data_IF_839644789476
#
_entry.id   IF_839644789476
#
_cell.length_a   1.000
_cell.length_b   1.000
_cell.length_c   1.000
_cell.angle_alpha   90.00
_cell.angle_beta   90.00
_cell.angle_gamma   90.00
#
_symmetry.space_group_name_H-M   'P 1'
#
loop_
_entity.id
_entity.type
_entity.pdbx_description
1 polymer ?
#
# COMPACT_ATOMS: atom_id res chain seq x y z
N UNK A 1 12.67 -20.74 10.44
CA UNK A 1 11.97 -20.02 11.85
C UNK A 1 10.44 -20.01 11.58
N UNK A 2 9.40 -20.57 11.87
CA UNK A 2 7.98 -20.07 11.59
C UNK A 2 7.63 -19.53 12.49
N UNK A 3 6.70 -18.07 12.49
CA UNK A 3 6.28 -17.48 13.75
C UNK A 3 4.50 -16.88 12.98
N UNK A 4 3.91 -17.51 13.49
CA UNK A 4 2.15 -16.87 13.37
C UNK A 4 1.72 -16.18 14.41
N UNK A 5 0.98 -14.83 13.85
CA UNK A 5 0.24 -14.26 15.17
C UNK A 5 -0.73 -13.57 14.77
N UNK A 6 -1.80 -13.85 15.24
CA UNK A 6 -3.08 -13.32 15.27
C UNK A 6 -3.48 -12.22 16.43
N UNK A 7 -3.67 -10.97 15.87
CA UNK A 7 -4.26 -9.88 17.01
C UNK A 7 -6.11 -9.61 16.44
N UNK A 8 -6.52 -9.27 17.78
CA UNK A 8 -7.77 -8.57 17.61
C UNK A 8 -8.26 -7.67 18.41
N UNK A 9 -8.62 -6.84 18.03
CA UNK A 9 -8.82 -5.15 18.87
C UNK A 9 -10.86 -4.48 18.79
N UNK A 10 -11.05 -4.64 19.20
CA UNK A 10 -12.18 -4.23 19.65
C UNK A 10 -12.63 -3.02 20.80
N UNK A 11 -13.01 -1.96 20.42
CA UNK A 11 -13.26 -0.65 20.76
C UNK A 11 -12.33 0.59 20.95
N UNK A 12 -11.87 1.14 21.88
CA UNK A 12 -11.52 2.50 21.78
C UNK A 12 -9.80 1.60 22.38
N UNK A 13 -8.85 2.43 22.10
CA UNK A 13 -7.29 2.41 21.71
C UNK A 13 -6.32 1.97 21.08
N UNK A 14 -5.34 1.15 21.40
CA UNK A 14 -4.17 0.79 20.96
C UNK A 14 -3.98 -0.72 20.75
N UNK A 15 -3.93 -1.05 19.71
CA UNK A 15 -2.79 -2.59 19.39
C UNK A 15 -1.75 -2.40 18.49
N UNK A 16 -0.75 -2.85 19.01
CA UNK A 16 0.62 -3.05 18.63
C UNK A 16 0.71 -4.31 18.20
N UNK A 17 1.78 -4.97 17.24
CA UNK A 17 2.11 -6.03 17.21
C UNK A 17 3.42 -5.16 16.60
N UNK A 18 4.69 -5.68 17.46
CA UNK A 18 5.84 -5.16 17.18
C UNK A 18 6.60 -6.09 17.47
N UNK A 19 7.06 -6.70 16.03
CA UNK A 19 8.62 -7.75 16.26
C UNK A 19 9.59 -7.31 15.85
N UNK A 20 11.08 -7.03 16.83
CA UNK A 20 12.06 -6.37 17.02
C UNK A 20 13.20 -7.20 16.57
N UNK A 21 13.61 -7.36 15.61
CA UNK A 21 14.99 -7.52 15.40
C UNK A 21 15.18 -9.54 15.29
N UNK A 22 14.78 -10.11 14.02
CA UNK A 22 15.23 -11.34 13.88
C UNK A 22 16.11 -11.76 12.84
N UNK A 23 17.21 -12.72 13.25
CA UNK A 23 17.73 -13.23 12.74
C UNK A 23 17.86 -14.54 12.44
N UNK A 24 17.95 -15.23 11.56
CA UNK A 24 17.58 -16.57 10.83
C UNK A 24 18.03 -17.19 9.53
N UNK A 25 18.91 -18.21 9.20
CA UNK A 25 18.71 -18.47 7.86
C UNK A 25 17.64 -18.51 6.90
N UNK A 26 16.32 -18.90 7.88
CA UNK A 26 14.95 -18.81 6.80
C UNK A 26 13.95 -18.40 7.75
N UNK A 27 13.39 -17.56 7.74
CA UNK A 27 12.37 -17.08 8.04
C UNK A 27 11.34 -17.13 7.80
N UNK A 28 9.82 -17.88 7.83
CA UNK A 28 8.83 -17.61 7.94
C UNK A 28 7.38 -16.47 8.53
N UNK A 29 7.38 -15.57 8.24
CA UNK A 29 6.63 -14.60 9.07
C UNK A 29 5.12 -14.40 8.78
N UNK A 30 4.30 -14.68 9.27
CA UNK A 30 2.59 -14.55 9.39
C UNK A 30 2.10 -13.80 10.19
N UNK A 31 1.46 -12.56 10.00
CA UNK A 31 0.93 -11.37 10.97
C UNK A 31 -0.18 -11.15 10.67
N UNK A 32 -1.20 -11.38 11.41
CA UNK A 32 -2.91 -11.17 10.99
C UNK A 32 -2.99 -10.31 12.06
N UNK A 33 -4.39 -8.80 11.80
CA UNK A 33 -4.63 -7.81 12.87
C UNK A 33 -5.80 -7.39 12.19
N UNK A 34 -6.64 -7.36 13.45
CA UNK A 34 -7.76 -6.79 13.40
C UNK A 34 -7.90 -5.71 14.13
N UNK A 35 -8.69 -4.47 13.49
CA UNK A 35 -8.66 -3.77 14.25
C UNK A 35 -10.10 -3.30 14.42
N UNK A 36 -11.12 -2.97 15.49
CA UNK A 36 -12.83 -2.81 15.05
C UNK A 36 -12.29 -1.52 15.84
N UNK A 37 -13.11 -0.26 15.80
CA UNK A 37 -13.57 0.60 16.37
C UNK A 37 -14.73 1.42 15.52
N UNK A 38 -15.73 1.37 16.79
CA UNK A 38 -17.70 1.52 16.38
C UNK A 38 -17.15 2.65 16.59
N UNK A 39 -17.07 3.22 17.86
CA UNK A 39 -17.01 4.74 18.39
C UNK A 39 -15.87 5.56 18.89
N UNK A 40 -15.35 6.54 18.62
CA UNK A 40 -13.76 7.02 19.35
C UNK A 40 -13.18 7.79 18.64
N UNK A 41 -12.05 6.82 19.12
CA UNK A 41 -10.69 6.81 18.83
C UNK A 41 -9.84 5.34 18.86
N UNK A 42 -8.99 5.07 17.82
CA UNK A 42 -8.26 3.43 17.67
C UNK A 42 -7.13 3.56 16.53
N UNK A 43 -6.50 2.78 16.91
CA UNK A 43 -4.99 3.00 16.16
C UNK A 43 -4.19 0.81 16.28
N UNK A 44 -4.35 0.63 15.28
CA UNK A 44 -3.97 -0.57 14.91
C UNK A 44 -2.83 -0.70 13.94
N UNK A 45 -1.36 -1.51 14.83
CA UNK A 45 -0.10 -1.36 14.52
C UNK A 45 0.57 -2.49 14.16
N UNK A 46 0.57 -2.89 12.85
CA UNK A 46 1.97 -3.93 12.67
C UNK A 46 3.02 -3.61 12.68
N UNK A 47 3.87 -3.78 13.19
CA UNK A 47 5.34 -3.17 12.87
C UNK A 47 6.34 -4.32 13.06
N UNK A 48 7.34 -4.43 11.71
CA UNK A 48 8.31 -5.37 11.83
C UNK A 48 9.73 -4.95 11.58
N UNK A 49 10.22 -4.72 12.76
CA UNK A 49 11.27 -3.67 12.90
C UNK A 49 12.85 -4.04 11.66
N UNK A 50 13.33 -5.17 12.01
CA UNK A 50 14.38 -5.38 10.93
C UNK A 50 14.23 -7.02 10.87
N UNK A 51 14.56 -7.54 10.23
CA UNK A 51 14.92 -8.47 9.50
C UNK A 51 16.14 -9.10 8.96
N UNK A 52 17.09 -9.96 9.33
CA UNK A 52 17.89 -10.30 8.39
C UNK A 52 18.12 -11.79 7.92
N UNK A 53 17.68 -12.88 7.16
CA UNK A 53 17.73 -14.12 6.41
C UNK A 53 18.54 -14.31 4.99
N UNK A 54 19.09 -15.40 4.71
CA UNK A 54 19.40 -15.87 3.92
C UNK A 54 17.85 -15.95 2.79
N UNK A 55 17.01 -16.64 3.34
CA UNK A 55 15.17 -16.78 2.86
C UNK A 55 14.52 -15.90 3.74
N UNK A 56 13.67 -14.94 3.26
CA UNK A 56 12.59 -14.63 3.62
C UNK A 56 11.50 -14.78 3.13
N UNK A 57 10.14 -15.28 3.89
CA UNK A 57 8.90 -14.86 3.10
C UNK A 57 7.85 -14.51 4.66
N UNK A 58 7.60 -13.15 3.94
CA UNK A 58 6.73 -12.31 5.43
C UNK A 58 5.51 -12.31 4.61
N UNK A 59 4.26 -12.38 5.36
CA UNK A 59 3.11 -11.99 5.01
C UNK A 59 2.43 -11.48 6.28
N UNK A 60 1.68 -9.91 5.81
CA UNK A 60 1.17 -9.47 6.77
C UNK A 60 -0.32 -8.78 6.77
N UNK A 61 -1.36 -9.67 7.31
CA UNK A 61 -2.47 -8.81 7.07
C UNK A 61 -3.32 -8.20 8.05
N UNK A 62 -3.72 -7.06 7.35
CA UNK A 62 -4.39 -5.99 8.16
C UNK A 62 -5.76 -5.54 7.97
N UNK A 63 -6.49 -5.95 8.89
CA UNK A 63 -8.02 -5.36 8.22
C UNK A 63 -8.23 -4.10 9.74
N UNK A 64 -8.22 -2.97 9.33
CA UNK A 64 -9.43 -1.94 10.00
C UNK A 64 -11.07 -1.58 9.59
N UNK A 65 -11.31 -1.71 10.87
CA UNK A 65 -12.60 -1.05 10.50
C UNK A 65 -12.83 0.18 11.39
N UNK A 66 -13.13 1.00 10.96
CA UNK A 66 -13.74 2.73 11.50
C UNK A 66 -14.79 2.98 10.97
N UNK A 67 -15.96 2.90 12.74
CA UNK A 67 -17.62 2.98 12.36
C UNK A 67 -17.95 4.89 12.66
N UNK A 68 -17.86 4.88 13.44
CA UNK A 68 -18.23 6.82 13.72
C UNK A 68 -17.27 7.50 14.49
N UNK A 69 -16.06 6.99 14.33
CA UNK A 69 -14.83 7.54 14.89
C UNK A 69 -13.55 7.80 14.53
N UNK A 70 -12.07 8.03 14.76
CA UNK A 70 -11.59 8.15 14.51
C UNK A 70 -9.79 7.33 14.82
N UNK A 71 -9.30 6.66 13.14
CA UNK A 71 -8.34 5.58 13.55
C UNK A 71 -7.37 5.64 12.39
N UNK A 72 -6.19 4.47 12.77
CA UNK A 72 -5.18 4.22 12.34
C UNK A 72 -5.05 2.81 11.87
N UNK A 73 -5.26 2.35 10.71
CA UNK A 73 -4.25 1.04 10.77
C UNK A 73 -2.75 1.22 9.94
N UNK A 74 -1.98 0.66 10.26
CA UNK A 74 -0.49 0.50 10.00
C UNK A 74 -0.10 -1.31 9.73
N UNK A 75 0.60 -0.93 8.46
CA UNK A 75 1.40 -2.21 8.38
C UNK A 75 2.74 -1.56 7.65
N UNK A 76 3.84 -2.09 8.87
CA UNK A 76 5.16 -1.37 8.70
C UNK A 76 6.06 -2.46 8.47
N UNK A 77 7.07 -2.29 7.39
CA UNK A 77 8.02 -3.36 7.84
C UNK A 77 8.73 -2.18 7.64
N UNK A 78 9.97 -2.22 8.60
CA UNK A 78 11.48 -0.98 8.46
C UNK A 78 12.81 -1.28 7.74
N UNK A 79 12.94 -2.47 7.85
CA UNK A 79 14.26 -2.84 7.02
C UNK A 79 14.14 -5.03 7.34
N UNK A 80 14.21 -5.08 5.59
CA UNK A 80 14.98 -6.12 5.28
C UNK A 80 16.43 -6.39 4.75
N UNK A 81 16.85 -7.39 4.91
CA UNK A 81 18.10 -7.85 4.20
C UNK A 81 17.81 -9.50 3.88
N UNK A 82 17.87 -9.70 2.69
CA UNK A 82 18.34 -10.95 2.59
C UNK A 82 18.79 -11.27 1.27
N UNK A 83 18.77 -12.73 0.97
CA UNK A 83 19.33 -13.00 -0.35
C UNK A 83 18.15 -13.02 -0.96
N UNK A 84 17.19 -14.01 -0.71
CA UNK A 84 15.74 -13.97 -1.49
C UNK A 84 14.64 -13.49 -0.64
N UNK A 85 13.45 -12.57 -0.97
CA UNK A 85 12.69 -12.05 0.05
C UNK A 85 11.26 -12.26 -1.27
N UNK A 86 10.48 -12.92 -0.55
CA UNK A 86 9.25 -12.56 -1.06
C UNK A 86 8.52 -11.92 -0.18
N UNK A 87 7.64 -10.70 -0.11
CA UNK A 87 6.78 -9.76 0.63
C UNK A 87 5.31 -9.69 0.44
N UNK A 88 4.65 -10.59 0.98
CA UNK A 88 2.84 -10.00 0.71
C UNK A 88 2.51 -8.91 1.87
N UNK A 89 2.07 -7.90 1.71
CA UNK A 89 1.46 -6.59 2.24
C UNK A 89 -0.08 -6.79 2.31
N UNK A 90 -0.92 -7.11 2.81
CA UNK A 90 -2.43 -7.09 2.71
C UNK A 90 -2.80 -6.21 3.49
N UNK A 91 -3.48 -5.13 3.00
CA UNK A 91 -4.21 -3.86 4.07
C UNK A 91 -5.77 -3.55 3.46
N UNK A 92 -6.76 -3.80 4.25
CA UNK A 92 -8.28 -3.55 3.79
C UNK A 92 -8.42 -2.44 5.14
N UNK A 93 -9.17 -1.57 5.14
CA UNK A 93 -9.29 -0.74 5.72
C UNK A 93 -10.57 -0.10 5.69
N UNK A 94 -11.60 0.13 6.44
CA UNK A 94 -12.84 0.34 5.76
C UNK A 94 -13.01 1.55 6.97
N UNK A 95 -14.05 2.90 6.27
CA UNK A 95 -14.14 4.29 7.38
C UNK A 95 -15.58 4.33 6.89
N UNK A 96 -15.97 4.32 8.01
CA UNK A 96 -18.06 4.20 7.76
C UNK A 96 -18.15 5.89 8.01
N UNK A 97 -19.07 6.56 8.81
CA UNK A 97 -18.53 8.08 9.07
C UNK A 97 -16.92 8.53 9.80
N UNK A 98 -16.66 8.31 10.24
CA UNK A 98 -15.35 8.76 10.54
C UNK A 98 -14.38 9.36 9.78
N UNK A 99 -13.07 9.21 10.53
CA UNK A 99 -11.69 9.95 9.81
C UNK A 99 -11.03 8.94 10.00
N UNK A 100 -9.92 8.28 9.35
CA UNK A 100 -9.00 7.34 9.30
C UNK A 100 -8.36 7.04 7.78
N UNK A 101 -6.80 6.52 8.27
CA UNK A 101 -5.64 6.64 7.59
C UNK A 101 -5.29 4.58 7.92
N UNK A 102 -5.28 4.47 6.34
CA UNK A 102 -4.70 3.38 5.97
C UNK A 102 -3.36 3.16 5.69
N UNK A 103 -2.44 2.71 6.34
CA UNK A 103 -1.04 2.76 5.49
C UNK A 103 -0.64 1.34 5.71
N UNK A 104 0.13 0.85 4.34
CA UNK A 104 0.87 -0.04 4.26
C UNK A 104 2.24 0.20 3.57
N UNK A 105 3.50 -0.22 4.13
CA UNK A 105 4.66 0.77 4.42
C UNK A 105 5.92 -0.31 4.27
N UNK A 106 6.62 -0.09 3.35
CA UNK A 106 8.15 -1.05 3.78
C UNK A 106 9.25 0.34 3.24
N UNK A 107 9.70 0.13 4.42
CA UNK A 107 10.57 1.15 4.43
C UNK A 107 11.95 1.13 3.76
N UNK A 108 12.96 -0.16 3.70
CA UNK A 108 14.09 -0.38 3.02
C UNK A 108 13.90 -2.12 3.13
N UNK A 109 14.66 -2.24 1.45
CA UNK A 109 14.87 -3.76 1.72
C UNK A 109 15.99 -3.63 0.70
N UNK A 110 16.89 -4.50 1.01
CA UNK A 110 17.89 -4.97 0.50
C UNK A 110 18.57 -6.67 0.70
N UNK A 111 18.17 -6.89 -0.97
CA UNK A 111 18.32 -8.23 -1.43
C UNK A 111 19.14 -8.54 -2.89
N UNK A 112 19.53 -10.12 -2.97
CA UNK A 112 19.65 -10.27 -4.34
C UNK A 112 18.26 -10.51 -5.18
N UNK A 113 17.86 -10.98 -4.45
CA UNK A 113 16.23 -11.11 -5.58
C UNK A 113 15.04 -11.04 -4.74
N UNK A 114 14.32 -9.99 -4.84
CA UNK A 114 12.86 -9.66 -4.20
C UNK A 114 11.75 -9.53 -5.09
N UNK A 115 10.70 -10.64 -4.32
CA UNK A 115 9.16 -10.28 -5.11
C UNK A 115 8.33 -9.27 -4.17
N UNK A 116 8.25 -8.40 -4.19
CA UNK A 116 7.13 -7.22 -3.54
C UNK A 116 5.70 -7.48 -3.65
N UNK A 117 4.71 -8.17 -2.72
CA UNK A 117 3.45 -7.86 -3.34
C UNK A 117 2.56 -6.93 -2.21
N UNK A 118 2.40 -5.64 -2.42
CA UNK A 118 1.74 -4.70 -1.54
C UNK A 118 0.26 -4.37 -2.49
N UNK A 119 -1.08 -5.69 -1.56
CA UNK A 119 -2.32 -5.10 -1.75
C UNK A 119 -2.97 -4.36 -0.93
N UNK A 120 -3.55 -2.70 -1.36
CA UNK A 120 -4.22 -2.15 -0.20
C UNK A 120 -5.76 -1.57 -0.71
N UNK A 121 -6.76 -2.18 0.29
CA UNK A 121 -8.45 -1.82 -0.32
C UNK A 121 -8.53 -1.07 0.95
N UNK A 122 -8.65 0.32 0.38
CA UNK A 122 -9.77 1.37 1.14
C UNK A 122 -10.88 1.58 0.66
N UNK A 123 -12.08 1.26 1.89
CA UNK A 123 -13.21 1.80 1.28
C UNK A 123 -13.89 2.95 2.50
N UNK A 124 -14.07 4.65 1.90
CA UNK A 124 -14.73 5.16 2.70
C UNK A 124 -16.09 5.61 2.51
N UNK A 125 -17.29 5.61 2.72
CA UNK A 125 -18.25 6.01 3.80
C UNK A 125 -19.05 6.99 3.17
N UNK A 126 -18.75 7.89 4.16
CA UNK A 126 -19.26 9.11 4.53
C UNK A 126 -18.57 9.72 4.84
N UNK A 127 -17.17 9.59 5.71
CA UNK A 127 -15.76 10.06 6.20
C UNK A 127 -14.91 10.40 5.43
N UNK A 128 -13.68 10.82 6.41
CA UNK A 128 -12.57 11.11 5.47
C UNK A 128 -11.52 10.41 5.95
N UNK A 129 -10.46 9.89 4.60
CA UNK A 129 -9.94 9.16 4.76
C UNK A 129 -8.93 8.80 3.65
N UNK A 130 -7.51 8.15 3.90
CA UNK A 130 -6.19 8.15 3.42
C UNK A 130 -5.66 6.42 3.74
N UNK A 131 -5.69 6.15 1.83
CA UNK A 131 -5.25 4.96 1.85
C UNK A 131 -3.88 5.25 1.30
N UNK A 132 -2.96 4.61 2.02
CA UNK A 132 -0.77 4.62 1.24
C UNK A 132 -0.39 3.22 1.39
N UNK A 133 -0.34 2.75 -0.29
CA UNK A 133 0.80 1.96 0.14
C UNK A 133 2.17 2.74 -0.39
N UNK A 134 3.21 2.39 0.25
CA UNK A 134 4.37 2.84 0.15
C UNK A 134 5.61 2.01 0.42
N UNK A 135 6.67 1.96 -0.71
CA UNK A 135 7.91 1.83 -0.80
C UNK A 135 9.15 2.60 -0.92
N UNK A 136 9.65 2.98 0.31
CA UNK A 136 10.79 4.31 -0.18
C UNK A 136 11.78 3.68 -0.67
N UNK A 137 12.90 2.58 0.40
CA UNK A 137 13.50 2.01 -1.10
C UNK A 137 14.14 0.55 -1.09
N UNK A 138 14.28 0.32 -2.64
CA UNK A 138 14.68 -0.63 -2.78
C UNK A 138 16.15 -1.07 -3.64
N UNK A 139 16.99 -1.72 -2.97
CA UNK A 139 18.25 -2.29 -3.62
C UNK A 139 18.15 -4.06 -3.93
N UNK A 140 18.21 -4.00 -5.20
CA UNK A 140 18.11 -5.57 -5.38
C UNK A 140 18.71 -5.74 -6.46
N UNK A 141 19.63 -6.89 -6.67
CA UNK A 141 19.76 -7.78 -8.20
C UNK A 141 18.17 -7.56 -9.03
N UNK A 142 17.61 -8.53 -8.67
CA UNK A 142 16.13 -8.71 -9.47
C UNK A 142 15.27 -8.42 -9.10
N UNK A 143 14.23 -7.24 -8.93
CA UNK A 143 13.19 -6.96 -8.36
C UNK A 143 11.88 -7.25 -9.09
N UNK A 144 11.28 -8.29 -8.33
CA UNK A 144 9.60 -7.79 -9.03
C UNK A 144 8.39 -7.19 -8.16
N UNK A 145 8.12 -6.04 -8.38
CA UNK A 145 7.18 -5.34 -7.66
C UNK A 145 5.68 -5.10 -8.52
N UNK A 146 5.13 -5.68 -7.03
CA UNK A 146 3.28 -5.62 -7.69
C UNK A 146 2.82 -4.76 -6.40
N UNK A 147 2.50 -3.06 -6.61
CA UNK A 147 1.22 -2.48 -5.98
C UNK A 147 -0.04 -2.22 -6.45
N UNK A 148 -0.85 -2.78 -5.70
CA UNK A 148 -2.16 -2.79 -5.74
C UNK A 148 -3.17 -1.80 -5.10
N UNK A 149 -3.86 -1.17 -5.51
CA UNK A 149 -4.81 0.23 -4.76
C UNK A 149 -5.81 0.19 -5.63
N UNK A 150 -6.88 -0.30 -4.38
CA UNK A 150 -8.39 0.07 -4.47
C UNK A 150 -8.92 0.72 -3.50
N UNK A 151 -9.43 1.91 -4.22
CA UNK A 151 -9.73 3.23 -3.29
C UNK A 151 -11.16 3.66 -3.81
N UNK A 152 -12.38 3.28 -3.06
CA UNK A 152 -13.83 3.67 -2.93
C UNK A 152 -13.95 4.43 -2.31
N UNK A 153 -14.38 6.20 -2.68
CA UNK A 153 -15.05 6.75 -1.87
C UNK A 153 -16.55 7.50 -1.71
N UNK A 154 -17.32 6.90 -0.63
CA UNK A 154 -18.90 6.98 -1.30
C UNK A 154 -19.64 8.21 -1.25
N UNK A 155 -19.48 9.25 -0.19
CA UNK A 155 -19.94 10.14 0.10
C UNK A 155 -18.86 11.56 0.88
N UNK A 156 -17.63 10.46 0.95
CA UNK A 156 -16.57 11.05 1.67
C UNK A 156 -16.04 11.90 1.11
N UNK A 157 -14.66 12.46 1.88
CA UNK A 157 -13.58 12.96 1.26
C UNK A 157 -12.37 11.65 1.10
N UNK A 158 -11.14 11.26 0.24
CA UNK A 158 -10.15 10.73 0.85
C UNK A 158 -9.00 10.36 -0.63
N UNK A 159 -7.90 10.01 -0.31
CA UNK A 159 -7.02 9.89 -1.06
C UNK A 159 -6.41 8.52 -0.94
N UNK A 160 -6.58 8.14 -2.11
CA UNK A 160 -5.39 6.98 -2.63
C UNK A 160 -4.39 6.82 -3.07
N UNK A 161 -2.90 6.59 -2.30
CA UNK A 161 -1.59 7.12 -2.93
C UNK A 161 -0.84 5.82 -3.20
N UNK A 162 -0.67 5.23 -4.04
CA UNK A 162 0.69 4.55 -4.13
C UNK A 162 2.04 4.70 -4.65
N UNK A 163 2.55 4.41 -3.56
CA UNK A 163 3.66 5.27 -4.20
C UNK A 163 5.77 4.08 -3.87
N UNK A 164 6.65 4.41 -4.92
CA UNK A 164 7.72 3.68 -4.91
C UNK A 164 8.55 4.63 -4.91
N UNK A 165 9.70 5.48 -3.85
CA UNK A 165 10.30 6.36 -3.96
C UNK A 165 11.35 6.30 -4.44
N UNK A 166 12.60 5.29 -4.21
CA UNK A 166 13.40 4.57 -4.93
C UNK A 166 13.65 3.24 -4.82
N UNK A 167 14.24 3.17 -6.30
CA UNK A 167 14.40 1.32 -6.52
C UNK A 167 15.91 1.45 -7.62
N UNK A 168 16.96 0.59 -7.30
CA UNK A 168 17.91 0.16 -7.48
C UNK A 168 18.17 -1.25 -7.63
N UNK A 169 17.91 -1.33 -9.24
CA UNK A 169 18.28 -2.47 -9.36
C UNK A 169 19.23 -3.21 -10.67
N UNK A 170 19.59 -4.63 -10.90
CA UNK A 170 19.99 -4.66 -12.46
C UNK A 170 18.74 -4.90 -13.36
N UNK A 171 18.31 -5.59 -13.11
CA UNK A 171 16.38 -5.83 -13.19
C UNK A 171 15.16 -6.12 -12.62
N UNK A 172 14.38 -5.33 -13.21
CA UNK A 172 13.01 -4.55 -12.39
C UNK A 172 12.03 -5.08 -13.41
N UNK A 173 11.17 -5.67 -12.27
CA UNK A 173 9.36 -5.70 -13.07
C UNK A 173 8.26 -4.87 -12.15
N UNK A 174 8.14 -3.58 -12.98
CA UNK A 174 7.14 -2.71 -11.55
C UNK A 174 5.91 -2.92 -12.46
N UNK A 175 4.56 -3.15 -11.23
CA UNK A 175 3.53 -3.43 -11.97
C UNK A 175 2.69 -2.39 -11.09
N UNK A 176 2.36 -1.05 -11.29
CA UNK A 176 1.30 -0.38 -10.05
C UNK A 176 0.30 -0.38 -10.32
N UNK A 177 -0.91 -0.57 -10.05
CA UNK A 177 -2.26 -0.69 -10.50
C UNK A 177 -2.85 0.25 -9.70
N UNK A 178 -3.96 1.13 -9.73
CA UNK A 178 -4.27 1.69 -9.24
C UNK A 178 -5.97 1.88 -9.05
N UNK A 179 -6.90 1.52 -8.29
CA UNK A 179 -8.35 1.91 -9.35
C UNK A 179 -8.85 2.52 -7.92
N UNK A 180 -9.37 3.87 -8.23
CA UNK A 180 -9.97 4.70 -7.33
C UNK A 180 -11.26 4.78 -7.91
N UNK A 181 -12.93 4.65 -7.02
CA UNK A 181 -13.47 4.95 -7.41
C UNK A 181 -13.92 5.74 -6.56
N UNK A 182 -15.22 7.58 -7.35
CA UNK A 182 -15.21 8.03 -6.63
C UNK A 182 -17.28 8.07 -6.56
N UNK A 183 -17.85 8.27 -5.85
CA UNK A 183 -19.23 8.09 -5.75
C UNK A 183 -19.82 8.97 -5.80
N UNK A 184 -20.19 10.46 -4.63
CA UNK A 184 -20.45 12.07 -4.94
C UNK A 184 -20.17 12.71 -3.84
N UNK A 185 -18.74 11.62 -3.74
CA UNK A 185 -17.39 12.47 -2.19
C UNK A 185 -16.44 13.19 -3.35
N UNK A 186 -15.39 13.76 -2.82
CA UNK A 186 -14.44 14.09 -3.46
C UNK A 186 -13.27 12.93 -3.48
N UNK A 187 -12.23 12.81 -4.13
CA UNK A 187 -11.09 11.96 -4.04
C UNK A 187 -10.18 12.66 -5.20
N UNK A 188 -8.93 11.74 -4.85
CA UNK A 188 -7.22 11.91 -5.63
C UNK A 188 -7.06 10.09 -5.74
N UNK A 189 -6.82 9.49 -6.54
CA UNK A 189 -6.10 8.64 -7.08
C UNK A 189 -4.61 9.08 -7.56
N UNK A 190 -3.67 9.01 -6.91
CA UNK A 190 -2.08 9.21 -7.17
C UNK A 190 -1.44 7.83 -6.98
N UNK A 191 -1.18 7.20 -8.43
CA UNK A 191 0.28 6.40 -8.53
C UNK A 191 1.36 6.95 -9.03
N UNK A 192 2.63 6.80 -8.17
CA UNK A 192 3.52 7.59 -8.39
C UNK A 192 4.85 6.49 -7.85
N UNK A 193 6.09 6.58 -9.02
CA UNK A 193 7.16 5.92 -9.09
C UNK A 193 8.32 7.27 -9.30
N UNK A 194 8.63 7.66 -8.23
CA UNK A 194 9.96 8.84 -7.91
C UNK A 194 10.97 8.61 -8.82
N UNK A 195 12.18 7.64 -8.58
CA UNK A 195 13.18 7.26 -8.84
C UNK A 195 13.45 5.66 -9.50
N UNK A 196 13.69 5.70 -10.63
CA UNK A 196 13.95 4.02 -10.75
C UNK A 196 15.48 4.27 -11.82
N UNK A 197 16.71 3.41 -11.03
CA UNK A 197 18.20 3.18 -11.86
C UNK A 197 17.99 1.71 -11.99
N UNK A 198 17.89 1.01 -13.42
CA UNK A 198 18.35 -0.21 -13.57
C UNK A 198 18.97 -0.23 -14.76
N UNK A 199 19.58 -1.31 -15.32
CA UNK A 199 20.34 -1.63 -15.99
C UNK A 199 18.88 -2.23 -17.60
N UNK A 200 18.24 -2.85 -16.77
CA UNK A 200 16.59 -3.58 -17.18
C UNK A 200 15.56 -3.13 -16.71
N UNK A 201 14.29 -2.43 -17.54
CA UNK A 201 13.31 -2.52 -16.42
C UNK A 201 12.42 -2.61 -17.46
N UNK A 202 11.61 -3.35 -16.73
CA UNK A 202 9.53 -3.33 -17.84
C UNK A 202 8.78 -2.61 -16.54
N UNK A 203 8.19 -1.33 -16.76
CA UNK A 203 7.01 -0.63 -16.03
C UNK A 203 5.53 -0.72 -16.29
N UNK A 204 4.91 -1.35 -15.65
CA UNK A 204 3.89 -1.47 -16.45
C UNK A 204 2.47 -0.38 -15.01
N UNK A 205 2.30 0.92 -15.35
CA UNK A 205 1.21 1.56 -14.79
C UNK A 205 -0.15 2.05 -15.24
N UNK A 206 -1.30 0.96 -14.21
CA UNK A 206 -2.16 1.09 -14.65
C UNK A 206 -3.07 1.76 -14.01
N UNK A 207 -3.67 3.12 -14.30
CA UNK A 207 -4.59 3.83 -13.45
C UNK A 207 -5.78 3.24 -14.00
N UNK A 208 -7.57 3.81 -13.10
CA UNK A 208 -8.21 3.47 -13.41
C UNK A 208 -9.11 4.13 -12.27
N UNK A 209 -9.76 5.59 -12.83
CA UNK A 209 -10.41 6.25 -12.17
C UNK A 209 -11.64 6.66 -12.54
N UNK A 210 -12.77 6.12 -11.80
CA UNK A 210 -14.10 6.45 -11.90
C UNK A 210 -14.78 7.56 -11.27
N UNK A 211 -15.15 8.92 -11.27
CA UNK A 211 -15.66 9.43 -10.75
C UNK A 211 -17.49 9.91 -11.26
N UNK A 212 -18.39 9.34 -10.08
CA UNK A 212 -20.20 9.06 -10.59
C UNK A 212 -20.04 10.86 -10.47
N UNK A 213 -20.93 11.31 -9.48
CA UNK A 213 -21.45 13.36 -9.23
C UNK A 213 -20.71 13.69 -8.55
N UNK A 214 -19.27 12.64 -8.23
CA UNK A 214 -18.50 13.45 -7.36
C UNK A 214 -17.48 14.09 -7.95
N UNK A 215 -16.03 14.54 -7.46
CA UNK A 215 -15.56 15.28 -7.34
C UNK A 215 -14.07 14.86 -7.91
N UNK A 216 -12.75 14.89 -8.28
CA UNK A 216 -11.56 13.95 -7.83
C UNK A 216 -10.79 13.76 -9.46
N UNK A 217 -9.31 13.36 -9.38
CA UNK A 217 -8.48 13.69 -10.19
C UNK A 217 -7.70 12.13 -9.74
N UNK A 218 -7.66 11.84 -11.17
CA UNK A 218 -6.40 10.64 -11.12
C UNK A 218 -4.89 10.91 -11.88
N UNK A 219 -4.22 10.71 -10.80
CA UNK A 219 -2.70 11.33 -11.69
C UNK A 219 -2.01 10.11 -11.48
N UNK A 220 -0.97 9.83 -12.59
CA UNK A 220 -0.09 8.28 -12.71
C UNK A 220 1.07 9.20 -13.16
N UNK A 221 2.50 8.80 -12.44
CA UNK A 221 3.72 9.75 -12.55
C UNK A 221 5.07 9.08 -12.56
N UNK A 222 5.86 9.46 -13.45
CA UNK A 222 7.11 8.90 -13.39
C UNK A 222 8.30 9.77 -13.19
N UNK A 223 9.16 10.12 -12.32
CA UNK A 223 9.73 11.13 -11.87
C UNK A 223 10.99 11.12 -13.11
N UNK A 224 11.79 10.01 -12.61
CA UNK A 224 13.06 10.13 -13.02
C UNK A 224 13.20 7.84 -13.29
N UNK A 225 13.79 7.88 -14.21
CA UNK A 225 13.92 6.79 -15.21
C UNK A 225 15.54 6.95 -15.31
N UNK A 226 16.62 6.45 -14.80
CA UNK A 226 17.93 6.18 -15.82
C UNK A 226 17.88 4.73 -15.78
N UNK A 227 17.94 4.41 -17.09
CA UNK A 227 17.73 2.81 -17.93
C UNK A 227 18.83 2.94 -18.81
N UNK A 228 19.85 1.31 -19.26
CA UNK A 228 19.92 1.07 -20.44
C UNK A 228 19.23 0.20 -21.55
N UNK A 229 18.26 -0.02 -21.00
CA UNK A 229 16.95 -0.51 -21.35
C UNK A 229 15.59 -0.73 -20.66
N UNK A 230 14.81 0.21 -20.89
CA UNK A 230 13.63 0.23 -20.23
C UNK A 230 12.25 -0.04 -21.38
N UNK A 231 11.33 -0.84 -21.09
CA UNK A 231 9.73 -0.96 -21.67
C UNK A 231 8.94 -0.09 -20.43
N UNK A 232 8.56 0.71 -21.15
CA UNK A 232 7.08 1.40 -20.11
C UNK A 232 6.01 1.29 -20.83
N UNK A 233 4.59 0.61 -20.20
CA UNK A 233 3.27 1.17 -20.19
C UNK A 233 2.57 1.27 -19.45
N UNK A 234 1.87 2.66 -20.14
CA UNK A 234 0.80 3.21 -19.30
C UNK A 234 -0.54 3.43 -19.41
N UNK A 235 -1.23 2.61 -19.16
CA UNK A 235 -2.70 2.50 -18.81
C UNK A 235 -3.43 3.55 -17.79
N UNK A 236 -3.90 4.52 -18.20
CA UNK A 236 -4.85 5.44 -17.85
C UNK A 236 -6.04 5.48 -18.44
N UNK A 237 -7.18 5.85 -17.11
CA UNK A 237 -8.66 5.89 -17.44
C UNK A 237 -9.33 6.40 -16.83
N UNK A 238 -10.23 7.23 -17.22
CA UNK A 238 -10.81 8.34 -16.35
C UNK A 238 -11.88 8.46 -16.92
N UNK A 239 -13.10 8.23 -15.85
CA UNK A 239 -14.08 8.38 -16.54
C UNK A 239 -15.04 9.39 -15.63
N UNK A 240 -15.41 10.47 -15.60
CA UNK A 240 -16.81 11.03 -15.49
C UNK A 240 -17.88 11.32 -15.49
N UNK A 241 -18.31 10.34 -14.70
CA UNK A 241 -20.41 10.99 -15.10
C UNK A 241 -20.83 12.09 -14.96
N UNK A 242 -21.87 12.13 -15.40
CA UNK A 242 -22.71 13.30 -15.95
C UNK A 242 -22.90 14.29 -13.89
N UNK A 243 -22.35 14.92 -13.62
CA UNK A 243 -22.65 15.82 -12.41
C UNK A 243 -23.33 17.06 -13.47
N UNK A 244 -24.10 17.45 -12.73
CA UNK A 244 -25.37 19.16 -12.56
C UNK A 244 -24.26 19.58 -13.81
N UNK A 245 -24.38 19.50 -15.49
CA UNK A 245 -24.59 20.81 -16.16
C UNK A 245 -25.96 20.96 -16.08
N UNK A 246 -26.07 22.20 -16.08
CA UNK A 246 -27.23 23.15 -16.57
C UNK A 246 -28.42 22.56 -17.55
N UNK A 247 -29.38 21.56 -16.88
CA UNK A 247 -30.45 22.24 -18.06
C UNK A 247 -31.78 22.90 -17.36
#
# INVERSE_FOLDING_TARGET
MTLTLFITLKGWGTGVSHLAGLASTSAHIILHQHTYIGTGWGTGVSHLAALASTSAQIILHQHTYIGKGWGTGVSHLAALASTSAQIILHQHTYIGKGWGTGVSHLAALASTSAQIILHQHTYIGKGWGTGVSHLAALASTSAQIILHQHTYIGKGWGTGVSHLAALASTSAQIILHQHTYIGKGWGTGVSHLAALASTSAQIILHQHTYIGKGWGTGVSHLAALASTSAQIILHQHTYIGKGWGTE
#
